data_IF_524103587824
#
_entry.id   IF_524103587824
#
_cell.length_a   1.000
_cell.length_b   1.000
_cell.length_c   1.000
_cell.angle_alpha   90.00
_cell.angle_beta   90.00
_cell.angle_gamma   90.00
#
_symmetry.space_group_name_H-M   'P 1'
#
loop_
_entity.id
_entity.type
_entity.pdbx_description
1 polymer ?
#
# COMPACT_ATOMS: atom_id res chain seq x y z
N UNK A 1 14.27 -7.79 -18.00
CA UNK A 1 14.54 -7.46 -16.62
C UNK A 1 14.19 -5.93 -16.54
N UNK A 2 12.98 -5.80 -15.86
CA UNK A 2 12.73 -4.34 -15.58
C UNK A 2 13.07 -3.41 -14.38
N UNK A 3 13.09 -2.43 -13.84
CA UNK A 3 13.15 -2.04 -12.51
C UNK A 3 12.17 -2.69 -11.94
N UNK A 4 11.14 -2.76 -12.05
CA UNK A 4 9.86 -3.56 -11.14
C UNK A 4 10.47 -4.89 -10.80
N UNK A 5 10.55 -5.67 -11.74
CA UNK A 5 11.49 -7.29 -11.45
C UNK A 5 12.64 -7.11 -10.46
N UNK A 6 13.56 -5.94 -10.28
CA UNK A 6 14.64 -5.82 -9.35
C UNK A 6 14.03 -5.50 -8.58
N UNK A 7 13.21 -4.76 -8.04
CA UNK A 7 12.64 -4.65 -6.61
C UNK A 7 11.89 -5.74 -5.88
N UNK A 8 11.09 -6.10 -7.12
CA UNK A 8 10.40 -7.58 -6.51
C UNK A 8 11.46 -8.42 -6.04
N UNK A 9 12.76 -8.88 -6.64
CA UNK A 9 13.35 -9.34 -6.20
C UNK A 9 14.47 -9.50 -4.82
N UNK A 10 14.51 -7.74 -4.77
CA UNK A 10 14.66 -7.16 -3.50
C UNK A 10 13.71 -7.56 -2.27
N UNK A 11 12.43 -7.32 -2.52
CA UNK A 11 11.61 -8.12 -1.58
C UNK A 11 11.41 -9.03 -1.26
N UNK A 12 11.73 -10.51 -2.69
CA UNK A 12 11.85 -11.42 -2.16
C UNK A 12 13.21 -11.99 -0.79
N UNK A 13 13.91 -11.45 -1.72
CA UNK A 13 15.47 -11.69 -0.97
C UNK A 13 15.21 -11.21 0.72
N UNK A 14 14.32 -10.19 1.16
CA UNK A 14 14.26 -9.40 2.31
C UNK A 14 13.37 -10.46 2.93
N UNK A 15 12.13 -11.15 2.53
CA UNK A 15 10.97 -11.86 2.50
C UNK A 15 11.72 -13.17 3.38
N UNK A 16 13.04 -13.96 2.12
CA UNK A 16 13.71 -15.01 2.66
C UNK A 16 14.22 -14.86 3.74
N UNK A 17 15.29 -14.10 3.86
CA UNK A 17 16.02 -13.91 4.81
C UNK A 17 15.08 -13.21 6.23
N UNK A 18 13.56 -13.26 6.25
CA UNK A 18 12.73 -12.93 7.30
C UNK A 18 12.68 -11.65 7.75
N UNK A 19 13.79 -10.58 7.15
CA UNK A 19 13.78 -9.19 7.29
C UNK A 19 12.45 -8.36 7.39
N UNK A 20 11.43 -8.32 7.73
CA UNK A 20 10.12 -7.86 7.98
C UNK A 20 10.11 -6.83 7.71
N UNK A 21 10.92 -6.09 8.96
CA UNK A 21 10.91 -4.48 8.68
C UNK A 21 11.66 -3.26 8.08
N UNK A 22 12.47 -4.22 7.05
CA UNK A 22 13.29 -3.80 6.22
C UNK A 22 11.88 -3.45 4.66
N UNK A 23 10.91 -4.41 4.52
CA UNK A 23 9.97 -4.59 3.39
C UNK A 23 9.30 -3.07 3.13
N UNK A 24 8.89 -2.55 4.32
CA UNK A 24 7.64 -1.37 4.06
C UNK A 24 8.75 -0.03 3.06
N UNK A 25 10.05 -0.11 3.27
CA UNK A 25 10.64 0.24 2.59
C UNK A 25 10.82 0.52 0.87
N UNK A 26 11.17 -1.06 0.58
CA UNK A 26 10.85 -1.46 -0.42
C UNK A 26 9.09 -1.44 -1.36
N UNK A 27 8.08 -1.60 -0.34
CA UNK A 27 6.52 -1.86 -1.15
C UNK A 27 6.72 -0.21 -1.84
N UNK A 28 6.69 0.97 -1.30
CA UNK A 28 6.36 2.36 -1.91
C UNK A 28 7.26 2.73 -3.19
N UNK A 29 8.62 1.68 -3.18
CA UNK A 29 9.59 1.78 -4.55
C UNK A 29 8.84 0.87 -5.33
N UNK A 30 8.49 -0.82 -4.94
CA UNK A 30 7.79 -1.77 -6.12
C UNK A 30 6.46 -1.13 -6.66
N UNK A 31 5.66 -0.39 -5.31
CA UNK A 31 4.48 0.23 -6.25
C UNK A 31 5.12 1.72 -7.52
N UNK A 32 5.61 2.53 -7.34
CA UNK A 32 5.95 3.67 -7.92
C UNK A 32 6.66 2.91 -9.03
N UNK A 33 7.37 1.93 -9.29
CA UNK A 33 7.74 1.13 -10.70
C UNK A 33 6.89 0.70 -10.99
N UNK A 34 5.98 -0.28 -10.71
CA UNK A 34 4.98 -0.99 -10.90
C UNK A 34 3.78 -0.01 -12.17
N UNK A 35 3.70 1.14 -11.49
CA UNK A 35 2.76 2.35 -11.85
C UNK A 35 3.63 3.34 -12.83
N UNK A 36 5.34 3.28 -13.07
CA UNK A 36 5.86 4.12 -14.20
C UNK A 36 5.87 5.10 -13.26
N UNK A 37 5.64 5.64 -11.81
CA UNK A 37 5.75 6.73 -10.77
C UNK A 37 7.11 7.45 -10.77
N UNK A 38 7.92 7.70 -11.65
CA UNK A 38 9.59 7.51 -11.93
C UNK A 38 9.95 8.46 -12.13
N UNK A 39 11.10 9.05 -11.33
CA UNK A 39 12.09 10.71 -11.53
C UNK A 39 12.41 10.14 -13.03
N UNK A 40 13.31 10.90 -13.32
CA UNK A 40 14.09 11.32 -15.03
C UNK A 40 15.06 10.15 -14.19
N UNK A 41 15.57 10.19 -13.17
CA UNK A 41 16.72 9.26 -12.77
C UNK A 41 16.73 8.23 -12.64
N UNK A 42 14.95 7.70 -12.71
CA UNK A 42 14.63 6.10 -12.82
C UNK A 42 14.06 6.06 -11.17
N UNK A 43 14.31 6.69 -10.10
CA UNK A 43 13.88 6.65 -8.65
C UNK A 43 12.50 6.83 -8.35
N UNK A 44 11.78 6.00 -7.82
CA UNK A 44 10.38 6.23 -7.16
C UNK A 44 10.55 7.73 -6.82
N UNK A 45 9.12 8.45 -7.54
CA UNK A 45 8.70 9.81 -7.26
C UNK A 45 7.42 10.12 -6.50
N UNK A 46 7.70 10.35 -5.48
CA UNK A 46 6.43 10.25 -4.68
C UNK A 46 5.52 11.30 -5.07
N UNK A 47 5.72 12.63 -5.87
CA UNK A 47 5.13 13.66 -6.23
C UNK A 47 4.14 13.36 -7.47
N UNK A 48 5.13 12.71 -8.06
CA UNK A 48 4.32 11.79 -9.44
C UNK A 48 3.15 10.64 -9.11
N UNK A 49 3.53 10.01 -8.00
CA UNK A 49 2.46 9.10 -7.68
C UNK A 49 1.19 9.78 -6.81
N UNK A 50 2.04 11.38 -6.45
CA UNK A 50 0.30 11.96 -5.72
C UNK A 50 0.00 12.77 -6.22
N UNK A 51 0.53 12.59 -7.58
CA UNK A 51 -0.52 13.16 -9.57
C UNK A 51 -0.99 12.52 -9.72
N UNK A 52 -1.23 11.09 -10.06
CA UNK A 52 -1.42 10.22 -10.86
C UNK A 52 -2.95 9.30 -10.07
N UNK A 53 -2.41 9.08 -8.46
CA UNK A 53 -3.42 8.34 -7.59
C UNK A 53 -4.35 9.02 -7.68
N UNK A 54 -5.68 8.03 -7.29
CA UNK A 54 -6.74 8.27 -7.50
C UNK A 54 -7.30 8.96 -5.77
N UNK A 55 -7.91 10.10 -5.69
CA UNK A 55 -8.02 11.05 -4.98
C UNK A 55 -9.15 11.24 -4.42
N UNK A 56 -9.47 11.68 -2.60
CA UNK A 56 -10.50 11.75 -1.99
C UNK A 56 -11.43 13.02 -3.21
N UNK A 57 -12.92 12.85 -2.93
CA UNK A 57 -13.71 13.76 -3.41
C UNK A 57 -13.57 14.79 -2.30
N UNK A 58 -12.78 15.28 -1.14
CA UNK A 58 -12.68 16.10 -0.42
C UNK A 58 -11.65 17.29 -1.15
N UNK A 59 -10.53 16.32 -1.33
CA UNK A 59 -9.44 16.69 -1.80
C UNK A 59 -9.17 17.91 -2.84
N UNK A 60 -9.59 18.74 -2.81
CA UNK A 60 -9.97 20.07 -3.66
C UNK A 60 -8.51 21.31 -4.01
N UNK A 61 -7.52 20.43 -3.20
CA UNK A 61 -6.37 21.22 -3.42
C UNK A 61 -4.60 20.21 -3.09
N UNK A 62 -3.83 20.48 -3.88
CA UNK A 62 -2.33 19.93 -3.87
C UNK A 62 -1.84 20.38 -2.21
N UNK A 63 -2.11 21.37 -1.96
CA UNK A 63 -1.52 21.54 -0.43
C UNK A 63 -1.66 20.78 0.64
N UNK A 64 -3.02 20.61 0.57
CA UNK A 64 -3.41 19.55 1.87
C UNK A 64 -3.29 18.16 2.00
N UNK A 65 -3.14 17.49 0.64
CA UNK A 65 -3.26 16.36 0.14
C UNK A 65 -2.24 15.49 0.63
N UNK A 66 -2.20 13.83 0.86
CA UNK A 66 -1.49 13.17 1.63
C UNK A 66 -1.62 12.17 0.83
N UNK A 67 -0.80 11.50 0.11
CA UNK A 67 -0.27 10.04 -0.42
C UNK A 67 -0.26 8.66 0.55
N UNK A 68 -1.90 8.25 0.70
CA UNK A 68 -2.22 7.27 1.40
C UNK A 68 -2.43 5.60 0.60
N UNK A 69 -1.63 4.74 1.72
CA UNK A 69 -1.40 3.66 0.95
C UNK A 69 -3.13 3.18 1.38
N UNK A 70 -3.92 2.29 0.69
CA UNK A 70 -5.33 1.77 0.91
C UNK A 70 -5.59 0.89 2.19
N UNK A 71 -4.26 -0.35 2.09
CA UNK A 71 -3.79 -1.19 3.39
C UNK A 71 -2.94 -0.63 3.76
N UNK A 72 -2.89 -0.19 5.43
CA UNK A 72 -1.56 -0.09 5.62
C UNK A 72 -0.29 -1.24 5.32
N UNK A 73 1.09 -0.70 5.36
CA UNK A 73 2.15 -1.55 4.65
C UNK A 73 2.37 -2.55 5.48
N UNK A 74 2.55 -2.10 6.84
CA UNK A 74 2.53 -3.21 8.37
C UNK A 74 1.35 -4.30 8.02
N UNK A 75 0.32 -4.00 7.51
CA UNK A 75 -0.80 -5.18 7.18
C UNK A 75 -0.14 -5.77 6.22
N UNK A 76 0.34 -5.29 4.78
CA UNK A 76 0.70 -6.22 4.17
C UNK A 76 1.86 -6.70 4.39
N UNK A 77 2.49 -6.55 5.26
CA UNK A 77 4.08 -7.50 5.88
C UNK A 77 3.06 -8.07 6.56
N UNK A 78 2.15 -8.30 7.27
CA UNK A 78 1.51 -9.40 8.47
C UNK A 78 0.93 -10.14 7.31
N UNK A 79 0.54 -10.13 6.12
CA UNK A 79 -0.25 -10.50 5.20
C UNK A 79 0.82 -11.84 5.03
N UNK A 80 2.31 -11.72 4.19
CA UNK A 80 3.18 -12.34 3.98
C UNK A 80 3.63 -12.88 5.34
N UNK A 81 3.44 -12.63 6.45
CA UNK A 81 3.97 -13.26 7.29
C UNK A 81 2.98 -14.27 8.02
N UNK A 82 1.89 -14.36 7.37
CA UNK A 82 0.50 -15.07 7.30
C UNK A 82 0.57 -16.63 6.73
N UNK A 83 0.76 -16.14 5.57
CA UNK A 83 1.72 -17.07 4.25
C UNK A 83 2.26 -17.57 4.57
N UNK A 84 3.60 -17.60 5.34
CA UNK A 84 5.02 -17.92 5.61
C UNK A 84 4.46 -19.07 6.58
N UNK A 85 3.55 -18.66 7.63
CA UNK A 85 3.68 -19.53 8.73
C UNK A 85 2.54 -20.48 8.22
N UNK A 86 1.80 -20.43 7.75
CA UNK A 86 0.69 -21.62 6.70
C UNK A 86 1.45 -22.13 6.00
N UNK A 87 3.30 -21.86 5.60
CA UNK A 87 3.97 -22.71 4.50
C UNK A 87 3.28 -22.55 2.96
N UNK A 88 2.36 -21.33 2.78
CA UNK A 88 1.54 -21.17 1.65
C UNK A 88 2.23 -20.01 0.62
N UNK A 89 3.62 -19.33 1.38
CA UNK A 89 4.34 -18.05 0.91
C UNK A 89 5.49 -18.07 -0.60
N UNK A 90 4.63 -18.21 -1.69
CA UNK A 90 5.31 -18.30 -2.80
C UNK A 90 5.72 -16.94 -3.37
N UNK A 91 6.09 -16.46 -4.35
CA UNK A 91 6.66 -15.56 -5.07
C UNK A 91 4.95 -15.12 -6.06
N UNK A 92 4.41 -16.19 -6.41
CA UNK A 92 2.86 -16.12 -7.03
C UNK A 92 2.45 -15.47 -6.18
N UNK A 93 2.19 -16.42 -4.80
CA UNK A 93 1.50 -15.27 -3.63
C UNK A 93 1.72 -13.96 -2.98
N UNK A 94 3.07 -13.86 -3.27
CA UNK A 94 4.14 -12.49 -2.68
C UNK A 94 3.27 -11.14 -3.91
N UNK A 95 3.14 -11.78 -5.17
CA UNK A 95 2.61 -10.88 -6.24
C UNK A 95 0.85 -11.03 -5.82
N UNK A 96 0.59 -11.41 -6.14
CA UNK A 96 -0.95 -11.47 -5.79
C UNK A 96 -1.46 -10.54 -4.49
N UNK A 97 -0.80 -10.60 -3.42
CA UNK A 97 -0.45 -9.88 -2.07
C UNK A 97 -0.53 -8.28 -2.73
N UNK A 98 0.10 -7.96 -3.65
CA UNK A 98 0.84 -7.08 -3.75
C UNK A 98 0.21 -6.35 -4.93
N UNK A 99 -0.41 -7.09 -5.80
CA UNK A 99 -1.35 -6.49 -7.17
C UNK A 99 -2.87 -6.56 -6.47
N UNK A 100 -2.82 -6.89 -5.10
CA UNK A 100 -4.67 -6.43 -4.46
C UNK A 100 -4.27 -5.75 -3.51
N UNK A 101 -3.34 -5.41 -2.97
CA UNK A 101 -3.27 -4.85 -1.49
C UNK A 101 -2.67 -3.74 -1.74
N UNK A 102 -1.22 -3.42 -2.47
CA UNK A 102 -0.11 -2.11 -2.63
C UNK A 102 -1.01 -1.52 -3.58
N UNK A 103 -2.05 -0.15 -3.06
CA UNK A 103 -2.50 0.71 -3.29
C UNK A 103 -2.28 1.77 -2.67
N UNK A 104 -2.02 3.02 -3.74
CA UNK A 104 -1.85 4.10 -2.78
C UNK A 104 -3.50 5.22 -3.24
N UNK A 105 -3.60 6.04 -2.34
CA UNK A 105 -4.52 7.30 -2.65
C UNK A 105 -4.12 8.31 -2.31
N UNK A 106 -4.89 9.25 -2.78
CA UNK A 106 -4.74 10.71 -2.09
C UNK A 106 -5.74 11.52 -1.27
N UNK A 107 -5.49 11.37 -0.13
CA UNK A 107 -6.81 11.82 0.83
C UNK A 107 -6.02 13.03 1.59
N UNK A 108 -6.96 13.91 2.08
CA UNK A 108 -6.39 15.34 3.26
C UNK A 108 -6.35 15.03 4.28
N UNK A 109 -5.52 16.23 4.56
CA UNK A 109 -4.95 15.96 6.31
C UNK A 109 -5.92 16.25 7.42
N UNK A 110 -6.97 16.33 7.01
CA UNK A 110 -8.33 15.95 8.00
C UNK A 110 -8.76 14.37 7.85
N UNK A 111 -8.85 14.11 6.45
CA UNK A 111 -9.48 12.38 6.73
C UNK A 111 -8.22 11.63 6.99
N UNK A 112 -6.97 11.77 6.65
CA UNK A 112 -6.00 11.60 7.36
C UNK A 112 -6.23 11.33 9.00
N UNK A 113 -6.56 12.30 9.81
CA UNK A 113 -6.63 12.37 10.94
C UNK A 113 -7.89 12.04 11.63
N UNK A 114 -9.01 11.29 11.03
CA UNK A 114 -10.19 10.80 11.20
C UNK A 114 -9.42 9.46 10.67
N UNK A 115 -8.80 8.89 10.46
CA UNK A 115 -8.50 7.65 10.47
C UNK A 115 -7.52 7.07 11.54
N UNK A 116 -6.91 8.47 12.17
CA UNK A 116 -5.99 8.19 13.34
C UNK A 116 -7.08 8.07 14.42
N UNK A 117 -8.36 9.00 14.77
CA UNK A 117 -9.49 8.77 15.40
C UNK A 117 -9.79 7.78 15.67
N UNK A 118 -10.05 7.25 14.21
CA UNK A 118 -10.72 5.76 14.66
C UNK A 118 -9.53 4.58 15.07
N UNK A 119 -8.36 4.75 15.33
CA UNK A 119 -7.58 3.62 15.35
C UNK A 119 -7.61 2.74 14.40
N UNK A 120 -7.13 3.61 12.60
CA UNK A 120 -7.19 2.93 11.61
C UNK A 120 -6.25 3.75 10.91
N UNK A 121 -5.40 4.28 11.27
CA UNK A 121 -3.89 4.84 10.66
C UNK A 121 -3.23 3.80 10.07
N UNK A 122 -3.04 2.91 11.19
CA UNK A 122 -1.97 1.54 10.84
C UNK A 122 -2.68 0.49 10.75
N UNK A 123 -3.49 0.03 11.23
CA UNK A 123 -4.28 -0.75 10.81
C UNK A 123 -5.70 -1.15 10.12
N UNK A 124 -6.11 -1.95 9.62
CA UNK A 124 -7.74 -2.65 8.90
C UNK A 124 -8.89 -2.60 10.00
N UNK A 125 -9.68 -2.75 9.48
CA UNK A 125 -11.14 -2.88 10.46
C UNK A 125 -10.98 -4.25 10.63
N UNK A 126 -11.28 -4.47 12.06
CA UNK A 126 -11.47 -6.16 12.71
C UNK A 126 -11.74 -7.08 11.59
N UNK A 127 -12.89 -6.60 11.21
CA UNK A 127 -13.88 -7.16 10.19
C UNK A 127 -13.09 -7.92 8.70
N UNK A 128 -11.86 -7.06 8.38
CA UNK A 128 -11.27 -7.29 7.24
C UNK A 128 -10.18 -8.48 7.35
N UNK A 129 -9.94 -8.73 8.41
CA UNK A 129 -8.90 -9.64 8.85
C UNK A 129 -9.21 -11.13 9.09
N UNK A 130 -10.91 -10.90 9.50
CA UNK A 130 -11.79 -12.42 8.65
C UNK A 130 -12.00 -12.65 8.08
N UNK A 131 -12.35 -11.48 6.90
CA UNK A 131 -13.29 -11.65 5.21
C UNK A 131 -11.94 -12.63 4.34
N UNK A 132 -12.78 -13.15 3.56
CA UNK A 132 -12.09 -14.01 2.79
C UNK A 132 -11.67 -12.81 1.36
N UNK A 133 -12.43 -11.67 1.06
CA UNK A 133 -12.36 -10.85 0.29
C UNK A 133 -12.08 -9.43 0.94
N UNK A 134 -11.13 -9.27 0.57
CA UNK A 134 -9.66 -8.38 1.60
C UNK A 134 -10.00 -7.43 0.94
N UNK A 135 -11.09 -6.16 0.70
CA UNK A 135 -11.08 -4.99 0.40
C UNK A 135 -10.15 -4.51 0.33
N UNK A 136 -9.58 -3.53 -0.43
CA UNK A 136 -8.88 -2.50 0.33
C UNK A 136 -9.45 -1.26 0.77
N UNK A 137 -10.31 -0.68 0.09
CA UNK A 137 -11.13 0.63 0.49
C UNK A 137 -11.72 0.58 1.75
N UNK A 138 -11.62 -0.67 2.80
CA UNK A 138 -12.55 -1.13 3.50
C UNK A 138 -12.09 -0.37 4.81
N UNK A 139 -10.92 0.34 4.92
CA UNK A 139 -10.47 1.49 5.94
C UNK A 139 -10.97 2.47 5.85
N UNK A 140 -11.03 3.21 4.57
CA UNK A 140 -11.24 4.43 4.29
C UNK A 140 -12.95 4.70 4.20
N UNK A 141 -13.67 3.73 3.63
CA UNK A 141 -15.32 3.57 3.98
C UNK A 141 -15.64 3.26 5.52
N UNK A 142 -15.15 2.84 6.00
CA UNK A 142 -15.26 2.73 7.70
C UNK A 142 -15.69 4.11 8.15
N UNK A 143 -14.65 5.37 7.56
CA UNK A 143 -14.56 6.69 8.36
C UNK A 143 -15.09 7.78 7.33
N UNK A 144 -16.08 6.75 5.73
CA UNK A 144 -16.38 7.72 5.25
C UNK A 144 -15.68 8.62 4.13
N UNK A 145 -14.46 8.24 3.45
CA UNK A 145 -13.66 8.94 2.79
C UNK A 145 -14.32 8.06 1.51
N UNK A 146 -14.30 8.92 0.23
CA UNK A 146 -14.79 8.29 -0.77
C UNK A 146 -13.85 9.14 -1.70
N UNK A 147 -13.16 8.13 -2.90
CA UNK A 147 -12.32 7.83 -3.70
C UNK A 147 -13.05 7.77 -5.36
N UNK A 148 -12.96 9.11 -5.49
CA UNK A 148 -13.09 9.45 -7.15
C UNK A 148 -12.35 8.51 -8.02
N UNK A 149 -12.75 7.54 -8.76
CA UNK A 149 -12.38 6.96 -9.79
C UNK A 149 -12.13 7.19 -11.05
#
# INVERSE_FOLDING_TARGET
>A
MNNTDIEFEHLMLEINAQRWHLLERFLFSYFCMRQNYLSKSGCPDWQKARDHCPRSDQVTSSKHAELEPLVPLATIVGEFKRYERDGELSRQTVKRILDSLLHYVVISKEEKQKLKEAALHDAMPKEWYRSSDKDPYSRLAKVSIHISL
#
